data_IF_899886391965
#
_entry.id   IF_899886391965
#
_cell.length_a   1.000
_cell.length_b   1.000
_cell.length_c   1.000
_cell.angle_alpha   90.00
_cell.angle_beta   90.00
_cell.angle_gamma   90.00
#
_symmetry.space_group_name_H-M   'P 1'
#
loop_
_entity.id
_entity.type
_entity.pdbx_description
1 polymer ?
#
# COMPACT_ATOMS: atom_id res chain seq x y z
N UNK A 1 -12.69 2.79 -16.74
CA UNK A 1 -12.92 2.81 -15.91
C UNK A 1 -13.38 4.78 -15.76
N UNK A 2 -12.15 5.36 -15.89
CA UNK A 2 -12.59 6.99 -16.13
C UNK A 2 -13.95 7.07 -16.76
N UNK A 3 -14.76 6.94 -17.35
CA UNK A 3 -15.74 7.32 -17.94
C UNK A 3 -16.91 6.71 -17.69
N UNK A 4 -17.41 5.50 -17.33
CA UNK A 4 -18.01 5.22 -16.08
C UNK A 4 -18.33 6.15 -14.86
N UNK A 5 -17.40 6.38 -14.46
CA UNK A 5 -17.11 6.97 -12.83
C UNK A 5 -17.63 8.93 -12.94
N UNK A 6 -17.28 9.12 -14.25
CA UNK A 6 -17.73 10.39 -15.20
C UNK A 6 -19.17 10.61 -15.15
N UNK A 7 -19.81 9.63 -15.87
CA UNK A 7 -21.00 9.20 -15.98
C UNK A 7 -21.99 9.79 -14.66
N UNK A 8 -21.47 8.67 -13.69
CA UNK A 8 -22.49 8.43 -12.16
C UNK A 8 -21.87 9.53 -11.41
N UNK A 9 -20.95 10.78 -11.92
CA UNK A 9 -20.48 11.80 -11.33
C UNK A 9 -21.29 12.74 -11.75
N UNK A 10 -21.86 12.45 -12.77
CA UNK A 10 -22.94 13.44 -13.67
C UNK A 10 -24.29 13.59 -13.28
N UNK A 11 -24.47 12.09 -12.65
CA UNK A 11 -26.09 11.96 -12.53
C UNK A 11 -26.44 12.94 -10.58
N UNK A 12 -24.93 12.57 -9.51
CA UNK A 12 -24.96 13.38 -8.87
C UNK A 12 -24.88 14.78 -8.54
N UNK A 13 -24.50 15.00 -9.75
CA UNK A 13 -24.51 16.66 -9.76
C UNK A 13 -26.04 17.04 -10.11
N UNK A 14 -26.84 16.71 -10.44
CA UNK A 14 -28.05 16.79 -10.87
C UNK A 14 -29.07 17.08 -9.58
N UNK A 15 -28.82 16.31 -8.35
CA UNK A 15 -28.93 17.39 -6.94
C UNK A 15 -28.13 18.46 -6.56
N UNK A 16 -29.07 19.64 -6.10
CA UNK A 16 -28.24 20.70 -5.15
C UNK A 16 -27.57 20.40 -3.71
N UNK A 17 -26.43 19.44 -4.49
CA UNK A 17 -25.19 19.03 -3.65
C UNK A 17 -23.47 19.54 -4.22
N UNK A 18 -24.10 20.10 -5.09
CA UNK A 18 -23.12 20.90 -5.98
C UNK A 18 -21.66 20.93 -4.91
N UNK A 19 -21.47 21.49 -3.91
CA UNK A 19 -19.96 21.16 -3.10
C UNK A 19 -19.48 19.80 -2.63
N UNK A 20 -20.58 19.36 -2.31
CA UNK A 20 -20.29 17.94 -2.42
C UNK A 20 -19.75 16.85 -3.24
N UNK A 21 -20.18 17.06 -4.45
CA UNK A 21 -19.92 16.56 -5.71
C UNK A 21 -18.61 16.66 -5.68
N UNK A 22 -17.58 17.78 -5.51
CA UNK A 22 -16.65 18.89 -5.82
C UNK A 22 -15.34 18.02 -5.44
N UNK A 23 -15.97 18.07 -3.56
CA UNK A 23 -15.14 17.35 -2.53
C UNK A 23 -15.11 15.90 -3.10
N UNK A 24 -16.17 14.94 -3.37
CA UNK A 24 -15.97 13.40 -3.60
C UNK A 24 -14.86 13.44 -5.22
N UNK A 25 -15.21 14.17 -6.08
CA UNK A 25 -14.21 14.09 -7.36
C UNK A 25 -12.69 14.32 -6.93
N UNK A 26 -12.62 15.64 -5.61
CA UNK A 26 -11.24 15.77 -5.50
C UNK A 26 -10.54 14.40 -4.51
N UNK A 27 -10.90 14.17 -3.47
CA UNK A 27 -10.45 12.70 -2.80
C UNK A 27 -10.35 11.63 -3.78
N UNK A 28 -10.92 11.47 -4.89
CA UNK A 28 -10.93 10.49 -5.37
C UNK A 28 -9.90 10.35 -6.27
N UNK A 29 -9.69 11.84 -7.16
CA UNK A 29 -8.90 12.01 -7.88
C UNK A 29 -7.14 11.92 -7.39
N UNK A 30 -7.15 12.56 -6.24
CA UNK A 30 -6.12 12.79 -4.90
C UNK A 30 -5.80 11.05 -4.52
N UNK A 31 -6.61 10.25 -4.07
CA UNK A 31 -6.53 8.94 -4.11
C UNK A 31 -5.77 7.91 -5.30
N UNK A 32 -6.30 8.51 -6.31
CA UNK A 32 -5.61 7.64 -7.69
C UNK A 32 -4.22 8.21 -8.12
N UNK A 33 -4.18 9.55 -7.83
CA UNK A 33 -2.82 10.23 -8.31
C UNK A 33 -1.74 9.53 -7.70
N UNK A 34 -2.06 9.69 -6.30
CA UNK A 34 -1.30 9.12 -5.32
C UNK A 34 -1.06 7.67 -5.30
N UNK A 35 -1.98 6.88 -5.25
CA UNK A 35 -1.74 5.76 -5.48
C UNK A 35 -0.52 5.18 -6.68
N UNK A 36 -0.91 5.85 -7.70
CA UNK A 36 -0.44 5.41 -9.32
C UNK A 36 1.01 5.83 -8.70
N UNK A 37 1.54 7.08 -8.62
CA UNK A 37 2.37 7.46 -8.14
C UNK A 37 3.78 6.57 -7.01
N UNK A 38 3.03 5.95 -5.97
CA UNK A 38 3.41 4.73 -5.69
C UNK A 38 3.75 3.64 -6.20
N UNK A 39 3.45 3.25 -7.63
CA UNK A 39 3.59 1.61 -7.23
C UNK A 39 4.67 1.62 -8.24
N UNK A 40 5.29 2.75 -9.46
CA UNK A 40 6.77 2.59 -9.56
C UNK A 40 7.84 2.98 -8.43
N UNK A 41 7.61 3.74 -7.11
CA UNK A 41 8.07 4.21 -6.36
C UNK A 41 8.23 2.54 -5.58
N UNK A 42 7.36 1.77 -5.33
CA UNK A 42 7.63 0.63 -5.26
C UNK A 42 8.46 -0.57 -5.85
N UNK A 43 8.11 -0.18 -7.20
CA UNK A 43 9.41 -1.08 -8.01
C UNK A 43 10.75 -0.66 -7.93
N UNK A 44 11.26 0.72 -7.59
CA UNK A 44 12.50 1.32 -7.33
C UNK A 44 13.21 0.51 -6.05
N UNK A 45 12.60 0.52 -5.43
CA UNK A 45 12.41 -0.05 -4.06
C UNK A 45 12.70 -1.73 -3.67
N UNK A 46 12.09 -2.24 -5.05
CA UNK A 46 12.50 -4.10 -5.42
C UNK A 46 13.63 -4.39 -6.04
N UNK A 47 14.07 -3.07 -6.80
CA UNK A 47 15.17 -2.88 -7.61
C UNK A 47 16.62 -2.92 -7.12
N UNK A 48 16.45 -2.06 -6.20
CA UNK A 48 17.67 -1.62 -5.44
C UNK A 48 17.94 -2.45 -3.93
N UNK A 49 18.99 -3.27 -4.20
CA UNK A 49 19.49 -3.93 -2.41
C UNK A 49 19.63 -3.31 -1.53
N UNK A 50 19.09 -3.35 -0.57
CA UNK A 50 19.65 -2.91 0.94
C UNK A 50 21.05 -3.11 1.21
N UNK A 51 21.71 -3.98 0.62
CA UNK A 51 23.39 -4.18 0.89
C UNK A 51 24.32 -3.27 -0.28
N UNK A 52 23.61 -2.92 -1.02
CA UNK A 52 24.06 -2.28 -2.23
C UNK A 52 23.81 -0.81 -2.26
N UNK A 53 22.63 -0.74 -2.36
CA UNK A 53 22.07 0.40 -1.91
C UNK A 53 21.51 1.22 -1.14
N UNK A 54 21.48 0.99 0.13
CA UNK A 54 20.95 1.16 1.12
C UNK A 54 19.84 2.43 1.20
N UNK A 55 20.57 3.58 1.03
CA UNK A 55 19.72 4.50 0.64
C UNK A 55 18.89 4.97 -0.23
N UNK A 56 19.21 4.49 -1.47
CA UNK A 56 18.35 4.55 -2.84
C UNK A 56 16.84 3.50 -2.33
N UNK A 57 17.27 2.39 -1.46
CA UNK A 57 16.23 1.26 -1.25
C UNK A 57 15.13 2.17 0.09
N UNK A 58 15.92 2.42 0.73
CA UNK A 58 15.16 3.22 2.16
C UNK A 58 14.56 4.56 1.97
N UNK A 59 15.08 5.29 1.15
CA UNK A 59 14.35 6.48 0.55
C UNK A 59 12.95 6.58 -0.93
N UNK A 60 13.24 5.32 -1.14
CA UNK A 60 12.25 4.90 -2.08
C UNK A 60 10.64 4.01 -1.41
N UNK A 61 11.50 3.20 -0.33
CA UNK A 61 10.36 2.88 0.17
C UNK A 61 9.80 3.48 1.95
N UNK A 62 10.54 4.86 2.14
CA UNK A 62 9.71 5.96 2.95
C UNK A 62 8.96 6.56 1.77
N UNK A 63 9.22 6.75 0.72
CA UNK A 63 8.32 7.90 -0.51
C UNK A 63 7.19 6.40 -0.69
N UNK A 64 7.19 5.79 -0.82
CA UNK A 64 5.69 4.61 -1.08
C UNK A 64 4.86 4.69 -0.34
N UNK A 65 5.50 4.48 1.09
CA UNK A 65 4.76 4.64 2.74
C UNK A 65 3.85 5.74 2.84
N UNK A 66 5.06 6.82 2.08
CA UNK A 66 4.16 8.43 2.42
C UNK A 66 3.24 8.55 1.52
N UNK A 67 3.47 8.40 0.12
CA UNK A 67 2.31 8.39 -0.86
C UNK A 67 0.97 7.19 -0.86
N UNK A 68 1.14 6.15 -0.35
CA UNK A 68 0.40 5.29 0.01
C UNK A 68 -0.66 5.70 1.57
N UNK A 69 0.16 6.68 2.25
CA UNK A 69 -0.65 6.76 3.43
C UNK A 69 -1.89 7.57 2.86
N UNK A 70 -1.19 9.13 1.84
CA UNK A 70 -2.11 10.20 1.64
C UNK A 70 -3.12 9.71 0.57
N UNK A 71 -2.91 8.34 -0.01
CA UNK A 71 -3.87 7.55 -1.36
C UNK A 71 -4.87 7.13 -0.47
N UNK A 72 -4.50 6.29 0.72
CA UNK A 72 -5.52 5.41 2.04
C UNK A 72 -6.27 7.01 2.30
N UNK A 73 -5.89 7.91 3.33
CA UNK A 73 -6.20 9.01 4.20
C UNK A 73 -7.74 9.49 2.99
N UNK A 74 -7.40 9.88 1.85
CA UNK A 74 -8.06 10.68 1.28
C UNK A 74 -8.92 9.32 0.46
N UNK A 75 -9.30 8.33 0.15
CA UNK A 75 -10.60 7.41 -0.30
C UNK A 75 -11.16 7.00 1.18
N UNK A 76 -10.62 6.66 2.55
CA UNK A 76 -11.33 6.56 3.42
C UNK A 76 -11.85 7.70 4.02
N UNK A 77 -11.71 8.89 3.74
CA UNK A 77 -12.72 10.66 3.94
C UNK A 77 -13.54 10.72 2.53
N UNK A 78 -13.45 10.00 0.75
CA UNK A 78 -14.08 9.69 0.41
C UNK A 78 -15.50 8.57 0.78
N UNK A 79 -14.65 7.70 1.32
CA UNK A 79 -15.63 6.73 1.75
C UNK A 79 -16.91 7.36 2.73
N UNK A 80 -15.96 7.78 4.01
CA UNK A 80 -17.01 8.66 5.08
C UNK A 80 -18.23 9.40 4.70
N UNK A 81 -17.49 10.50 3.68
CA UNK A 81 -18.12 11.34 3.31
C UNK A 81 -19.07 10.34 1.90
N UNK A 82 -18.88 9.68 1.36
CA UNK A 82 -19.92 8.46 0.63
C UNK A 82 -21.00 7.73 1.32
N UNK A 83 -20.57 7.71 2.63
CA UNK A 83 -21.92 6.59 3.29
C UNK A 83 -22.21 7.42 4.33
N UNK A 84 -22.10 8.96 4.49
CA UNK A 84 -23.09 9.78 5.02
C UNK A 84 -24.19 10.35 4.48
N UNK A 85 -24.09 10.30 2.98
CA UNK A 85 -25.04 10.59 2.11
C UNK A 85 -25.91 9.48 1.33
N UNK A 86 -25.59 8.56 1.75
CA UNK A 86 -26.67 6.76 1.60
C UNK A 86 -26.41 6.00 2.45
N UNK A 87 -27.28 6.81 3.84
CA UNK A 87 -27.21 5.97 5.53
C UNK A 87 -27.95 4.55 5.12
N UNK A 88 -28.65 4.66 4.03
CA UNK A 88 -29.52 3.23 3.83
C UNK A 88 -28.91 2.42 3.51
N UNK A 89 -27.52 2.31 2.58
CA UNK A 89 -26.68 1.47 2.40
C UNK A 89 -25.71 0.79 3.46
N UNK A 90 -26.40 0.09 3.59
CA UNK A 90 -25.70 -1.39 4.97
C UNK A 90 -24.28 -1.68 4.36
N UNK A 91 -24.59 -1.92 3.56
CA UNK A 91 -23.24 -2.56 2.31
C UNK A 91 -22.24 -1.75 2.28
N UNK A 92 -22.79 -0.15 2.12
CA UNK A 92 -21.35 0.59 1.96
C UNK A 92 -21.10 1.13 3.28
N UNK A 93 -22.13 1.13 4.55
CA UNK A 93 -21.53 1.14 5.82
C UNK A 93 -20.27 0.17 6.02
N UNK A 94 -20.84 -1.41 5.67
CA UNK A 94 -20.03 -2.25 6.36
C UNK A 94 -18.30 -2.33 5.86
N UNK A 95 -18.50 -2.08 4.54
CA UNK A 95 -17.12 -1.77 3.05
C UNK A 95 -16.20 -0.83 4.37
N UNK A 96 -16.84 0.56 4.62
CA UNK A 96 -16.12 1.54 4.93
C UNK A 96 -15.73 1.22 6.24
N UNK A 97 -16.31 0.89 7.33
CA UNK A 97 -15.76 0.22 8.57
C UNK A 97 -14.44 -0.42 8.56
N UNK A 98 -14.93 -2.03 7.40
CA UNK A 98 -14.01 -2.69 6.97
C UNK A 98 -12.65 -2.21 7.12
N UNK A 99 -12.50 -1.25 5.87
CA UNK A 99 -11.62 -0.62 5.33
C UNK A 99 -11.27 0.32 6.18
N UNK A 100 -11.44 1.01 7.48
CA UNK A 100 -11.51 1.97 8.19
C UNK A 100 -10.27 1.42 9.10
N UNK A 101 -10.84 0.12 9.86
CA UNK A 101 -9.89 -0.89 10.51
C UNK A 101 -8.60 -1.45 9.94
N UNK A 102 -8.89 -1.91 8.81
CA UNK A 102 -7.50 -1.83 7.95
C UNK A 102 -6.70 -0.68 7.96
N UNK A 103 -7.05 0.55 7.75
CA UNK A 103 -7.06 2.03 7.62
C UNK A 103 -5.71 2.20 9.05
N UNK A 104 -6.92 1.75 10.21
CA UNK A 104 -6.51 2.03 11.09
C UNK A 104 -4.89 1.95 11.63
N UNK A 105 -5.03 0.04 11.13
CA UNK A 105 -3.90 -0.51 11.31
C UNK A 105 -2.65 -0.32 10.31
N UNK A 106 -3.05 -0.09 9.65
CA UNK A 106 -1.69 -0.01 8.71
C UNK A 106 -1.05 1.95 9.27
N UNK A 107 -2.16 2.89 10.02
CA UNK A 107 -1.65 4.02 10.15
C UNK A 107 -0.65 3.66 11.60
N UNK A 108 -1.16 3.33 12.46
CA UNK A 108 -0.48 3.12 13.39
C UNK A 108 0.92 1.70 13.17
N UNK A 109 1.03 0.57 12.15
CA UNK A 109 2.41 1.00 11.89
C UNK A 109 3.17 2.06 11.15
N UNK A 110 2.47 2.34 10.19
CA UNK A 110 3.38 3.82 9.62
C UNK A 110 3.92 4.71 10.20
N UNK A 111 3.38 4.99 11.63
CA UNK A 111 3.81 5.58 12.31
C UNK A 111 5.18 5.10 13.22
N UNK A 112 4.57 3.78 13.44
CA UNK A 112 5.55 2.98 13.82
C UNK A 112 7.17 2.87 13.52
N UNK A 113 6.74 2.70 12.10
CA UNK A 113 8.09 2.19 10.95
C UNK A 113 8.79 3.57 10.62
N UNK A 114 7.91 4.65 10.31
CA UNK A 114 8.79 5.92 9.88
C UNK A 114 8.68 7.13 10.69
N UNK A 115 8.17 7.71 11.75
CA UNK A 115 8.19 8.59 12.00
C UNK A 115 8.77 8.60 13.56
N UNK A 116 8.33 7.24 14.12
CA UNK A 116 8.89 6.81 15.78
C UNK A 116 10.23 6.11 14.88
N UNK A 117 10.35 4.95 14.31
CA UNK A 117 11.11 4.39 13.52
C UNK A 117 12.66 4.64 13.05
N UNK A 118 12.17 6.27 12.33
CA UNK A 118 13.63 6.85 12.25
C UNK A 118 14.14 7.61 13.23
N UNK A 119 13.41 7.79 14.31
CA UNK A 119 13.36 8.75 15.54
C UNK A 119 14.41 8.08 16.46
N UNK A 120 14.53 6.66 16.66
CA UNK A 120 14.78 6.14 17.85
C UNK A 120 15.99 5.00 17.26
N UNK A 121 16.13 4.87 16.29
CA UNK A 121 16.90 3.74 14.98
C UNK A 121 18.48 4.16 15.75
N UNK A 122 19.10 3.10 16.19
CA UNK A 122 20.71 3.16 16.32
C UNK A 122 20.97 2.84 15.02
N UNK A 123 21.79 3.51 14.61
CA UNK A 123 23.34 3.81 13.68
C UNK A 123 23.26 1.94 13.23
N UNK A 124 23.19 1.36 11.92
CA UNK A 124 23.35 0.32 11.54
C UNK A 124 25.03 0.30 11.64
N UNK A 125 25.44 -0.69 11.40
CA UNK A 125 26.68 -0.82 11.91
C UNK A 125 27.49 -2.10 10.09
N UNK A 126 28.36 -2.18 9.81
CA UNK A 126 28.70 -3.30 8.96
C UNK A 126 29.42 -4.17 9.52
N UNK A 127 29.05 -5.07 9.17
CA UNK A 127 29.59 -6.79 9.82
C UNK A 127 31.03 -7.14 9.63
N UNK A 128 31.62 -6.88 10.53
CA UNK A 128 33.43 -7.08 10.28
C UNK A 128 33.53 -8.98 9.93
N UNK A 129 34.83 -9.16 8.78
CA UNK A 129 34.71 -10.38 8.26
C UNK A 129 34.86 -11.47 9.72
N UNK A 130 36.10 -11.06 10.55
CA UNK A 130 35.87 -11.70 11.65
C UNK A 130 34.58 -12.21 12.46
N UNK A 131 33.88 -11.29 12.86
CA UNK A 131 32.49 -11.41 13.71
C UNK A 131 31.52 -11.99 12.53
N UNK A 132 31.64 -12.34 11.32
CA UNK A 132 31.13 -12.72 10.58
C UNK A 132 31.28 -14.28 10.55
N UNK A 133 32.66 -14.46 10.54
CA UNK A 133 33.03 -16.48 11.03
C UNK A 133 33.09 -16.64 11.98
N UNK A 134 33.20 -16.02 12.91
CA UNK A 134 33.25 -16.33 14.95
C UNK A 134 31.91 -16.41 15.22
N UNK A 135 31.37 -15.15 14.98
CA UNK A 135 30.01 -14.67 16.38
C UNK A 135 28.62 -15.63 15.21
N UNK A 136 27.98 -14.75 13.97
CA UNK A 136 27.77 -15.42 13.27
C UNK A 136 27.93 -16.52 12.44
N UNK A 137 28.49 -17.73 12.59
CA UNK A 137 29.39 -18.71 12.19
C UNK A 137 28.71 -19.24 10.67
N UNK A 138 29.06 -18.13 9.84
CA UNK A 138 28.91 -17.98 8.33
C UNK A 138 30.29 -18.98 7.94
N UNK A 139 30.48 -18.98 6.95
CA UNK A 139 31.54 -19.38 6.27
C UNK A 139 32.80 -18.98 5.49
N UNK A 140 34.04 -18.93 5.67
CA UNK A 140 34.55 -18.07 5.11
C UNK A 140 34.61 -17.70 3.58
N UNK A 141 34.35 -18.69 3.04
CA UNK A 141 34.41 -18.17 1.63
C UNK A 141 32.94 -17.54 1.68
N UNK A 142 31.60 -17.49 2.15
CA UNK A 142 30.76 -16.49 2.66
C UNK A 142 31.14 -14.98 2.58
N UNK A 143 31.43 -15.46 4.01
CA UNK A 143 32.28 -13.69 4.32
C UNK A 143 32.90 -12.64 3.50
N UNK A 144 34.28 -13.85 2.64
CA UNK A 144 34.85 -13.26 1.94
C UNK A 144 34.14 -12.73 0.39
N UNK A 145 33.38 -13.80 -0.26
CA UNK A 145 32.71 -13.21 -1.06
C UNK A 145 31.66 -12.17 -0.85
N UNK A 146 31.84 -11.56 0.25
CA UNK A 146 30.97 -10.37 1.29
C UNK A 146 31.73 -9.71 1.28
N UNK A 147 33.03 -9.24 0.97
CA UNK A 147 33.96 -8.47 1.29
C UNK A 147 33.83 -7.38 0.52
N UNK A 148 33.68 -6.04 1.87
CA UNK A 148 33.47 -4.62 1.45
C UNK A 148 34.66 -3.77 0.08
N UNK A 149 34.67 -3.65 -1.01
CA UNK A 149 35.49 -3.62 -1.92
C UNK A 149 36.45 -1.98 -1.13
N UNK A 150 35.56 -1.46 -0.63
CA UNK A 150 36.82 -0.04 0.21
C UNK A 150 37.33 0.05 1.61
N UNK A 151 36.98 -1.10 1.97
CA UNK A 151 36.63 -1.17 3.65
C UNK A 151 37.54 -2.45 3.99
N UNK A 152 38.72 -2.64 4.44
CA UNK A 152 39.36 -3.81 4.40
C UNK A 152 38.76 -4.32 5.60
N UNK A 153 38.69 -5.40 5.76
CA UNK A 153 38.29 -6.06 7.78
C UNK A 153 36.65 -6.05 7.60
N UNK A 154 35.72 -5.28 6.78
CA UNK A 154 34.73 -5.69 6.74
C UNK A 154 33.78 -5.99 5.45
N UNK A 155 32.74 -6.98 5.70
CA UNK A 155 32.03 -6.99 4.48
C UNK A 155 30.63 -5.87 4.34
N UNK A 156 29.55 -6.14 3.43
CA UNK A 156 28.68 -5.60 2.83
C UNK A 156 27.71 -5.79 3.54
N UNK A 157 27.79 -6.52 4.69
CA UNK A 157 26.29 -7.62 4.86
C UNK A 157 26.32 -6.36 6.35
N UNK A 158 25.20 -5.72 7.10
CA UNK A 158 24.94 -5.22 7.80
C UNK A 158 24.75 -6.00 9.31
N UNK A 159 25.05 -5.48 10.17
CA UNK A 159 24.57 -6.08 11.82
C UNK A 159 23.62 -5.19 12.53
N UNK A 160 22.63 -5.98 13.21
CA UNK A 160 21.37 -5.40 13.99
C UNK A 160 21.82 -5.98 15.53
N UNK A 161 22.88 -6.04 16.30
CA UNK A 161 22.72 -6.93 17.21
C UNK A 161 23.02 -5.50 18.39
N UNK A 162 23.51 -4.24 17.95
CA UNK A 162 23.54 -3.20 18.90
C UNK A 162 21.62 -2.75 19.16
N UNK A 163 21.08 -2.92 18.52
CA UNK A 163 19.59 -2.51 18.97
C UNK A 163 18.25 -3.64 18.17
N UNK A 164 18.87 -4.96 18.88
CA UNK A 164 17.65 -5.98 18.03
C UNK A 164 16.16 -5.31 17.93
N UNK A 165 15.96 -5.25 19.18
CA UNK A 165 14.61 -4.75 19.48
C UNK A 165 13.83 -3.23 18.13
N UNK A 166 14.90 -2.66 18.53
CA UNK A 166 14.17 -1.06 17.61
C UNK A 166 14.50 -2.16 16.25
N UNK A 167 14.84 -2.43 15.68
CA UNK A 167 15.34 -3.12 14.29
C UNK A 167 14.10 -4.02 14.17
N UNK A 168 13.93 -4.85 14.78
CA UNK A 168 12.61 -5.87 14.64
C UNK A 168 11.74 -5.24 14.89
N UNK A 169 11.00 -4.03 15.71
CA UNK A 169 10.22 -3.12 15.35
C UNK A 169 9.76 -2.40 14.44
N UNK A 170 10.87 -2.29 13.56
CA UNK A 170 10.72 -1.64 12.30
C UNK A 170 10.62 -2.62 11.63
N UNK A 171 11.07 -3.76 11.17
CA UNK A 171 10.89 -4.57 10.07
C UNK A 171 9.42 -5.08 10.59
N UNK A 172 8.66 -5.26 11.75
CA UNK A 172 7.34 -6.10 11.70
C UNK A 172 6.71 -4.77 11.31
N UNK A 173 6.60 -3.51 11.66
CA UNK A 173 5.73 -2.21 11.18
C UNK A 173 5.93 -2.36 9.61
N UNK A 174 6.60 -2.35 9.12
CA UNK A 174 7.15 -2.60 7.33
C UNK A 174 6.38 -3.20 7.62
N UNK A 175 6.39 -4.57 7.48
CA UNK A 175 5.52 -5.67 7.38
C UNK A 175 4.13 -5.55 7.58
N UNK A 176 3.53 -5.14 8.65
CA UNK A 176 2.39 -5.36 8.86
C UNK A 176 1.69 -3.77 8.09
N UNK A 177 2.21 -2.88 7.69
CA UNK A 177 2.12 -1.99 6.64
C UNK A 177 1.60 -2.47 5.35
N UNK A 178 2.55 -3.26 4.58
CA UNK A 178 2.29 -4.42 3.51
C UNK A 178 1.51 -5.33 3.74
N UNK A 179 0.66 -5.80 4.41
CA UNK A 179 -0.19 -6.82 4.63
C UNK A 179 -1.38 -6.04 4.62
N UNK A 180 -1.27 -4.71 5.42
CA UNK A 180 -2.53 -3.87 5.57
C UNK A 180 -2.41 -3.61 4.21
N UNK A 181 -2.16 -3.01 3.56
CA UNK A 181 -2.49 -2.23 2.16
C UNK A 181 -2.33 -3.43 0.92
N UNK A 182 -2.22 -4.90 1.37
CA UNK A 182 -2.74 -5.96 0.44
C UNK A 182 -4.14 -5.88 0.66
N UNK A 183 -4.48 -5.87 2.82
CA UNK A 183 -5.99 -6.61 2.67
C UNK A 183 -6.97 -5.42 2.24
N UNK A 184 -6.27 -4.18 2.22
CA UNK A 184 -6.98 -2.93 1.87
C UNK A 184 -7.64 -3.01 0.59
N UNK A 185 -6.37 -3.66 -0.59
CA UNK A 185 -7.03 -3.55 -1.73
C UNK A 185 -7.79 -4.70 -1.97
N UNK A 186 -7.52 -6.38 -1.04
CA UNK A 186 -8.44 -7.25 -1.60
C UNK A 186 -10.21 -6.53 -1.08
N UNK A 187 -10.37 -6.15 -0.25
CA UNK A 187 -11.24 -5.49 0.35
C UNK A 187 -12.36 -4.97 -1.43
N UNK A 188 -11.51 -4.18 -1.95
CA UNK A 188 -12.27 -3.83 -3.36
C UNK A 188 -12.82 -4.95 -4.41
N UNK A 189 -11.74 -6.14 -4.16
CA UNK A 189 -12.33 -7.19 -4.96
C UNK A 189 -13.77 -7.99 -4.05
N UNK A 190 -13.99 -8.04 -2.90
CA UNK A 190 -15.17 -8.17 -2.55
C UNK A 190 -16.23 -7.18 -2.46
N UNK A 191 -16.02 -5.82 -2.48
CA UNK A 191 -17.07 -5.24 -2.79
C UNK A 191 -17.48 -4.68 -3.91
N UNK A 192 -16.80 -5.37 -5.01
CA UNK A 192 -17.30 -5.34 -6.43
C UNK A 192 -18.35 -6.34 -6.51
N UNK A 193 -18.24 -7.49 -6.11
CA UNK A 193 -18.99 -8.54 -6.57
C UNK A 193 -20.53 -8.12 -6.19
N UNK A 194 -20.93 -7.45 -4.78
CA UNK A 194 -22.16 -7.01 -4.73
C UNK A 194 -23.15 -6.08 -5.62
N UNK A 195 -22.33 -4.83 -5.78
CA UNK A 195 -22.24 -3.84 -6.13
C UNK A 195 -23.05 -4.06 -7.69
N UNK A 196 -22.14 -4.67 -8.42
CA UNK A 196 -22.58 -5.18 -9.82
C UNK A 196 -23.69 -5.70 -9.87
N UNK A 197 -24.63 -6.27 -8.71
CA UNK A 197 -25.91 -7.19 -8.49
C UNK A 197 -26.63 -6.02 -8.39
N UNK A 198 -25.92 -4.94 -7.77
CA UNK A 198 -27.45 -3.73 -7.84
C UNK A 198 -27.95 -2.67 -8.75
N UNK A 199 -26.78 -2.93 -9.51
CA UNK A 199 -26.68 -1.23 -10.76
C UNK A 199 -27.77 -2.24 -11.78
N UNK A 200 -28.73 -3.30 -11.63
CA UNK A 200 -29.35 -3.90 -12.35
C UNK A 200 -30.69 -4.93 -11.53
N UNK A 201 -31.27 -3.52 -11.08
CA UNK A 201 -32.53 -4.13 -10.64
C UNK A 201 -33.54 -4.38 -11.46
N UNK A 202 -33.53 -4.03 -12.80
CA UNK A 202 -34.69 -4.48 -13.54
C UNK A 202 -34.41 -5.47 -14.46
N UNK A 203 -33.37 -6.34 -14.51
CA UNK A 203 -32.60 -7.38 -15.16
C UNK A 203 -32.48 -8.49 -14.31
N UNK A 204 -33.15 -9.37 -13.84
CA UNK A 204 -33.37 -10.61 -13.46
C UNK A 204 -32.36 -11.42 -14.32
N UNK A 205 -32.09 -11.08 -15.52
CA UNK A 205 -31.73 -12.17 -16.13
C UNK A 205 -29.80 -11.74 -16.35
N UNK A 206 -29.13 -12.75 -16.27
CA UNK A 206 -27.95 -12.86 -16.34
C UNK A 206 -27.24 -12.51 -17.87
N UNK A 207 -26.16 -11.42 -17.77
CA UNK A 207 -25.88 -10.74 -18.95
C UNK A 207 -25.57 -11.96 -20.22
N UNK A 208 -26.25 -12.06 -21.46
CA UNK A 208 -26.01 -13.16 -22.08
C UNK A 208 -23.96 -13.12 -22.54
N UNK A 209 -23.56 -14.41 -22.70
CA UNK A 209 -22.55 -14.96 -22.83
C UNK A 209 -21.15 -14.20 -23.13
N UNK A 210 -21.44 -13.23 -24.42
CA UNK A 210 -21.05 -12.83 -24.79
C UNK A 210 -20.52 -11.21 -24.43
N UNK A 211 -21.16 -10.88 -23.76
CA UNK A 211 -20.95 -9.66 -22.87
C UNK A 211 -20.02 -9.59 -21.23
N UNK A 212 -20.28 -11.00 -20.73
CA UNK A 212 -19.36 -11.55 -20.21
C UNK A 212 -17.81 -11.75 -19.99
N UNK A 213 -17.64 -11.67 -20.88
CA UNK A 213 -16.38 -11.85 -21.27
C UNK A 213 -15.29 -10.69 -21.55
N UNK A 214 -16.30 -9.84 -21.97
CA UNK A 214 -15.67 -8.26 -22.24
C UNK A 214 -15.74 -7.28 -21.17
N UNK A 215 -16.50 -7.42 -20.46
CA UNK A 215 -16.44 -7.41 -19.13
C UNK A 215 -15.59 -7.81 -18.33
N UNK A 216 -15.42 -9.46 -17.94
CA UNK A 216 -13.92 -9.91 -17.49
C UNK A 216 -13.16 -9.38 -17.59
N UNK A 217 -12.56 -9.47 -18.77
CA UNK A 217 -11.27 -8.99 -19.69
C UNK A 217 -11.34 -7.28 -18.83
N UNK A 218 -12.22 -6.54 -19.24
CA UNK A 218 -11.68 -5.37 -18.37
C UNK A 218 -11.70 -5.58 -17.07
N UNK A 219 -11.87 -6.32 -16.32
CA UNK A 219 -11.77 -6.32 -14.43
C UNK A 219 -10.59 -6.70 -14.44
N UNK A 220 -10.37 -8.00 -15.27
CA UNK A 220 -8.97 -8.87 -15.21
C UNK A 220 -7.85 -7.37 -15.33
N UNK A 221 -8.02 -6.72 -16.06
CA UNK A 221 -7.15 -6.03 -16.40
C UNK A 221 -6.74 -4.57 -15.32
N UNK A 222 -7.87 -5.05 -14.47
CA UNK A 222 -7.84 -3.65 -13.19
C UNK A 222 -7.40 -4.79 -12.24
N UNK A 223 -7.49 -6.66 -11.50
CA UNK A 223 -6.89 -6.87 -11.21
C UNK A 223 -5.03 -7.73 -11.02
N UNK A 224 -4.64 -7.17 -12.32
CA UNK A 224 -3.51 -7.47 -12.89
C UNK A 224 -2.59 -6.64 -12.82
N UNK A 225 -1.84 -6.24 -11.84
CA UNK A 225 -0.68 -4.97 -11.82
C UNK A 225 -0.24 -4.83 -13.50
#
# INVERSE_FOLDING_TARGET
MFHRMKNWLHEIRGLDLIPVSLWLDVLCTVACFFGAIAQPVLVIAAMFDTSHYPAIHQTAADTFFCLSTISLLSFMSFMRILSDLYPDNKHLALSGRIKAVVFVIFLLAFLVYIPIGIAITCPARLLGIKECEEVEHLSSNYCESYAHPDMDGYTILWTYKDCPVRFTMRTVAQFTCIFSLLAFSATFAFDLRPTLMYVNPEENTPPPPAERHQFLKSVAFMANP
#
